data_IF_133543859152
#
_entry.id   IF_133543859152
#
_cell.length_a   1.000
_cell.length_b   1.000
_cell.length_c   1.000
_cell.angle_alpha   90.00
_cell.angle_beta   90.00
_cell.angle_gamma   90.00
#
_symmetry.space_group_name_H-M   'P 1'
#
loop_
_entity.id
_entity.type
_entity.pdbx_description
1 polymer ?
#
# COMPACT_ATOMS: atom_id res chain seq x y z
N UNK A 1 45.58 2.36 -30.42
CA UNK A 1 44.41 2.26 -30.29
C UNK A 1 43.61 2.78 -29.76
N UNK A 2 42.34 3.06 -29.62
CA UNK A 2 41.88 3.76 -28.18
C UNK A 2 40.51 2.52 -28.62
N UNK A 3 40.24 1.79 -27.71
CA UNK A 3 38.96 0.89 -27.61
C UNK A 3 38.04 1.88 -27.82
N UNK A 4 36.74 1.61 -28.74
CA UNK A 4 35.69 2.44 -29.06
C UNK A 4 34.73 1.87 -27.51
N UNK A 5 34.24 2.60 -27.03
CA UNK A 5 33.49 2.02 -25.77
C UNK A 5 31.59 2.31 -26.17
N UNK A 6 31.52 2.22 -27.40
CA UNK A 6 30.00 2.13 -27.96
C UNK A 6 29.52 0.56 -28.06
N UNK A 7 30.62 -0.37 -28.31
CA UNK A 7 29.83 -1.71 -28.49
C UNK A 7 30.18 -2.54 -26.87
N UNK A 8 30.25 -1.89 -25.69
CA UNK A 8 30.53 -2.08 -24.43
C UNK A 8 29.42 -1.61 -24.04
N UNK A 9 29.19 -0.15 -23.90
CA UNK A 9 27.35 0.23 -23.87
C UNK A 9 26.56 -0.25 -24.64
N UNK A 10 26.69 -0.74 -25.78
CA UNK A 10 25.10 -1.84 -26.01
C UNK A 10 25.23 -2.76 -25.51
N UNK A 11 26.32 -3.93 -25.31
CA UNK A 11 26.21 -4.91 -24.61
C UNK A 11 25.91 -5.06 -23.24
N UNK A 12 25.98 -3.77 -22.56
CA UNK A 12 25.58 -3.88 -21.50
C UNK A 12 24.45 -3.54 -21.12
N UNK A 13 23.87 -2.62 -21.84
CA UNK A 13 22.53 -2.20 -22.16
C UNK A 13 21.77 -3.60 -22.70
N UNK A 14 21.98 -4.32 -23.45
CA UNK A 14 21.10 -5.73 -23.86
C UNK A 14 21.17 -6.80 -22.89
N UNK A 15 22.19 -7.04 -22.14
CA UNK A 15 23.05 -7.71 -20.64
C UNK A 15 21.77 -7.01 -19.71
N UNK A 16 21.87 -5.59 -19.29
CA UNK A 16 20.45 -5.01 -18.52
C UNK A 16 19.57 -5.75 -18.63
N UNK A 17 18.78 -5.43 -19.78
CA UNK A 17 17.53 -6.05 -20.34
C UNK A 17 17.37 -6.87 -20.54
N UNK A 18 17.78 -8.22 -20.87
CA UNK A 18 17.83 -9.35 -20.39
C UNK A 18 17.88 -9.80 -19.37
N UNK A 19 18.46 -9.58 -18.27
CA UNK A 19 18.33 -9.07 -16.92
C UNK A 19 17.25 -9.13 -16.20
N UNK A 20 16.57 -7.72 -16.67
CA UNK A 20 15.63 -7.05 -15.84
C UNK A 20 14.21 -7.73 -16.53
N UNK A 21 14.24 -8.75 -17.57
CA UNK A 21 13.10 -9.51 -18.39
C UNK A 21 13.46 -11.01 -17.56
N UNK A 22 14.17 -11.22 -17.47
CA UNK A 22 14.15 -12.77 -16.62
C UNK A 22 13.61 -12.63 -15.21
N UNK A 23 14.48 -11.71 -14.49
CA UNK A 23 13.89 -11.11 -12.93
C UNK A 23 12.42 -10.87 -13.02
N UNK A 24 12.07 -10.22 -13.83
CA UNK A 24 10.26 -9.50 -14.34
C UNK A 24 9.41 -10.95 -14.31
N UNK A 25 9.89 -11.91 -15.16
CA UNK A 25 9.50 -13.50 -15.55
C UNK A 25 9.80 -14.63 -14.53
N UNK A 26 10.18 -14.50 -13.87
CA UNK A 26 10.73 -15.11 -12.00
C UNK A 26 9.78 -14.41 -11.06
N UNK A 27 9.54 -13.13 -11.15
CA UNK A 27 8.78 -12.41 -10.06
C UNK A 27 7.10 -12.49 -10.49
N UNK A 28 7.02 -12.51 -11.94
CA UNK A 28 5.80 -12.78 -12.60
C UNK A 28 5.42 -14.57 -12.19
N UNK A 29 5.92 -15.18 -12.25
CA UNK A 29 6.06 -16.64 -12.31
C UNK A 29 5.63 -16.95 -10.70
N UNK A 30 6.24 -16.34 -9.90
CA UNK A 30 6.27 -16.70 -8.41
C UNK A 30 5.20 -15.75 -8.26
N UNK A 31 4.91 -14.69 -8.32
CA UNK A 31 3.75 -14.02 -8.04
C UNK A 31 2.19 -14.81 -8.63
N UNK A 32 2.49 -14.81 -9.98
CA UNK A 32 1.31 -16.27 -10.69
C UNK A 32 1.93 -17.17 -9.76
N UNK A 33 2.16 -17.61 -9.01
CA UNK A 33 2.39 -19.26 -8.59
C UNK A 33 1.99 -18.99 -7.11
N UNK A 34 1.93 -18.46 -6.71
CA UNK A 34 1.91 -18.11 -4.98
C UNK A 34 0.56 -16.46 -4.63
N UNK A 35 0.57 -15.89 -5.52
CA UNK A 35 -0.58 -14.87 -5.24
C UNK A 35 -0.13 -13.51 -4.20
N UNK A 36 1.78 -13.52 -4.12
CA UNK A 36 2.66 -12.67 -3.42
C UNK A 36 3.45 -12.32 -3.83
N UNK A 37 3.94 -11.10 -4.18
CA UNK A 37 5.06 -10.54 -4.48
C UNK A 37 6.24 -11.21 -3.42
N UNK A 38 7.59 -11.82 -4.77
CA UNK A 38 8.57 -12.18 -4.55
C UNK A 38 9.55 -10.87 -3.55
N UNK A 39 9.67 -11.06 -2.48
CA UNK A 39 10.89 -10.12 -1.79
C UNK A 39 11.49 -9.68 -2.74
N UNK A 40 11.60 -8.33 -2.81
CA UNK A 40 13.10 -8.20 -3.04
C UNK A 40 13.63 -8.25 -4.71
N UNK A 41 12.95 -8.07 -5.18
CA UNK A 41 12.48 -7.77 -7.00
C UNK A 41 13.65 -6.61 -7.61
N UNK A 42 13.22 -5.30 -6.58
CA UNK A 42 14.08 -4.41 -6.81
C UNK A 42 15.45 -4.28 -6.93
N UNK A 43 15.44 -5.00 -5.69
CA UNK A 43 17.04 -5.28 -4.88
C UNK A 43 17.52 -6.33 -5.51
N UNK A 44 16.87 -7.16 -6.54
CA UNK A 44 17.82 -8.46 -7.39
C UNK A 44 17.67 -7.87 -9.16
N UNK A 45 16.88 -6.88 -9.43
CA UNK A 45 17.43 -5.96 -10.68
C UNK A 45 18.21 -5.16 -10.30
N UNK A 46 18.50 -4.67 -9.23
CA UNK A 46 19.52 -3.50 -9.00
C UNK A 46 20.62 -3.87 -9.08
N UNK A 47 20.85 -5.63 -7.80
CA UNK A 47 22.24 -5.82 -7.74
C UNK A 47 22.54 -6.84 -9.27
N UNK A 48 21.55 -6.96 -9.82
CA UNK A 48 22.19 -7.90 -11.19
C UNK A 48 22.58 -6.74 -12.14
N UNK A 49 21.65 -6.10 -12.07
CA UNK A 49 22.37 -4.34 -13.23
C UNK A 49 23.45 -3.78 -12.92
N UNK A 50 24.00 -4.19 -11.33
CA UNK A 50 25.64 -3.52 -10.79
C UNK A 50 26.27 -4.60 -10.95
N UNK A 51 26.46 -6.17 -10.99
CA UNK A 51 26.95 -7.15 -11.43
C UNK A 51 27.45 -6.96 -13.29
N UNK A 52 26.39 -7.05 -13.48
CA UNK A 52 26.65 -6.50 -15.07
C UNK A 52 27.85 -5.60 -15.51
N UNK A 53 27.12 -4.22 -15.03
CA UNK A 53 28.06 -2.85 -14.96
C UNK A 53 29.84 -3.28 -14.81
N UNK A 54 29.47 -4.40 -13.50
CA UNK A 54 30.80 -4.61 -13.00
C UNK A 54 31.44 -5.73 -14.07
N UNK A 55 31.07 -6.45 -14.60
CA UNK A 55 31.54 -7.66 -15.91
C UNK A 55 32.03 -6.76 -17.21
N UNK A 56 31.07 -5.79 -17.34
CA UNK A 56 31.37 -5.26 -18.96
C UNK A 56 32.78 -3.76 -18.23
N UNK A 57 32.37 -3.11 -17.17
CA UNK A 57 33.61 -2.34 -16.67
C UNK A 57 35.28 -3.48 -16.59
N UNK A 58 35.28 -4.81 -16.35
CA UNK A 58 36.12 -5.29 -16.15
C UNK A 58 36.32 -5.52 -17.42
N UNK A 59 35.23 -6.04 -18.56
CA UNK A 59 35.37 -6.68 -19.52
C UNK A 59 36.43 -5.41 -20.49
N UNK A 60 35.58 -3.90 -20.18
CA UNK A 60 36.58 -2.35 -21.19
C UNK A 60 37.82 -2.15 -19.85
N UNK A 61 38.10 -2.46 -18.96
CA UNK A 61 39.20 -2.48 -18.50
C UNK A 61 40.61 -3.60 -18.72
N UNK A 62 39.60 -4.59 -18.97
CA UNK A 62 40.85 -5.96 -19.55
C UNK A 62 41.16 -5.24 -21.07
N UNK A 63 40.02 -4.65 -21.98
CA UNK A 63 40.41 -5.06 -23.32
C UNK A 63 41.49 -3.37 -23.36
N UNK A 64 41.21 -2.38 -22.74
CA UNK A 64 41.89 -1.08 -22.51
C UNK A 64 43.68 -1.54 -22.15
N UNK A 65 43.70 -2.28 -20.95
CA UNK A 65 45.11 -2.49 -20.47
C UNK A 65 45.53 -4.09 -21.57
N UNK A 66 44.95 -4.70 -21.74
CA UNK A 66 45.48 -5.32 -23.30
C UNK A 66 46.31 -4.89 -24.16
N UNK A 67 45.12 -3.24 -24.66
CA UNK A 67 45.74 -2.67 -25.98
C UNK A 67 47.02 -1.79 -25.58
N UNK A 68 47.14 -1.96 -24.21
CA UNK A 68 48.05 -0.78 -23.60
C UNK A 68 49.34 -0.85 -22.62
N UNK A 69 49.46 -2.13 -22.64
CA UNK A 69 50.76 -2.85 -22.56
C UNK A 69 52.17 -2.38 -22.97
N UNK A 70 52.80 -2.00 -21.58
CA UNK A 70 54.58 -2.03 -21.25
C UNK A 70 54.51 -2.94 -19.58
N UNK A 71 55.39 -3.38 -19.04
CA UNK A 71 55.33 -4.48 -18.38
C UNK A 71 55.91 -4.05 -16.72
N UNK A 72 55.49 -4.16 -15.49
CA UNK A 72 56.38 -4.71 -14.17
C UNK A 72 55.19 -4.10 -13.38
N UNK A 73 55.39 -5.11 -12.13
CA UNK A 73 55.29 -5.05 -10.95
C UNK A 73 54.40 -4.20 -9.71
N UNK A 74 54.32 -4.78 -8.81
CA UNK A 74 52.39 -4.14 -8.46
C UNK A 74 52.91 -3.52 -6.53
N UNK A 75 52.58 -2.72 -5.83
CA UNK A 75 51.91 -2.93 -4.20
C UNK A 75 50.44 -3.13 -3.94
N UNK A 76 50.09 -3.64 -3.17
CA UNK A 76 49.43 -3.74 -1.65
C UNK A 76 47.91 -3.10 -1.70
N UNK A 77 47.17 -3.87 -0.94
CA UNK A 77 46.09 -3.92 -0.94
C UNK A 77 45.37 -2.87 0.65
N UNK A 78 44.21 -2.07 0.52
CA UNK A 78 43.90 -1.87 2.03
C UNK A 78 42.58 -1.82 1.69
N UNK A 79 42.41 -2.28 3.56
CA UNK A 79 40.42 -3.19 3.29
C UNK A 79 39.68 -1.45 3.16
N UNK A 80 38.64 -2.52 3.43
CA UNK A 80 37.07 -1.80 3.32
C UNK A 80 36.58 -1.76 4.74
N UNK A 81 36.28 -0.20 5.23
CA UNK A 81 35.18 -0.56 6.19
C UNK A 81 33.68 -0.23 6.16
N UNK A 82 32.79 -1.29 6.46
CA UNK A 82 31.37 -1.52 6.49
C UNK A 82 31.08 -0.60 7.77
N UNK A 83 30.00 0.87 7.41
CA UNK A 83 29.27 1.31 8.30
C UNK A 83 27.79 0.64 8.72
N UNK A 84 27.72 0.43 10.12
CA UNK A 84 26.36 -0.60 11.12
C UNK A 84 25.58 0.43 10.80
N UNK A 85 24.24 0.79 10.10
CA UNK A 85 23.50 1.61 11.00
C UNK A 85 22.77 1.02 11.95
N UNK A 86 22.48 2.17 13.14
CA UNK A 86 21.97 2.28 14.26
C UNK A 86 20.61 1.11 14.28
N UNK A 87 20.70 0.69 15.18
CA UNK A 87 18.60 -0.09 15.37
C UNK A 87 18.14 1.09 16.04
N UNK A 88 16.92 1.89 15.62
CA UNK A 88 16.06 2.60 16.08
C UNK A 88 15.55 1.51 17.49
N UNK A 89 15.77 2.20 18.82
CA UNK A 89 15.13 1.73 20.35
C UNK A 89 13.49 1.40 19.76
N UNK A 90 12.92 0.36 20.58
CA UNK A 90 11.32 0.46 20.80
C UNK A 90 10.51 1.32 21.58
N UNK A 91 9.92 2.07 20.62
CA UNK A 91 8.68 3.07 21.46
C UNK A 91 8.06 2.47 22.76
N UNK A 92 8.16 3.08 24.06
CA UNK A 92 7.88 2.42 25.12
C UNK A 92 6.37 2.92 24.95
N UNK A 93 5.74 1.50 24.94
CA UNK A 93 4.11 1.51 25.40
C UNK A 93 3.45 1.91 26.66
N UNK A 94 3.05 3.23 26.24
CA UNK A 94 2.73 3.88 27.87
C UNK A 94 1.32 2.76 27.78
N UNK A 95 0.98 1.84 28.49
CA UNK A 95 0.05 1.18 29.58
C UNK A 95 -0.73 2.28 29.88
N UNK A 96 -2.05 2.79 29.47
CA UNK A 96 -2.75 3.51 29.71
C UNK A 96 -3.70 3.06 30.78
N UNK A 97 -3.60 2.53 31.69
CA UNK A 97 -4.22 1.79 32.93
C UNK A 97 -5.82 1.87 33.02
N UNK A 98 -6.87 2.46 32.31
CA UNK A 98 -7.93 2.76 32.27
C UNK A 98 -8.57 1.75 30.59
N UNK A 99 -7.78 1.26 30.52
CA UNK A 99 -8.19 0.32 29.09
C UNK A 99 -8.87 -0.36 28.75
N UNK A 100 -9.11 -1.72 30.02
CA UNK A 100 -10.05 -2.86 30.07
C UNK A 100 -11.84 -2.46 29.97
N UNK A 101 -11.89 -1.32 31.02
CA UNK A 101 -13.35 -1.21 31.41
C UNK A 101 -14.30 -0.13 30.49
N UNK A 102 -13.03 0.28 29.32
CA UNK A 102 -13.65 1.39 28.17
C UNK A 102 -13.41 0.26 27.18
N UNK A 103 -12.48 -0.52 27.06
CA UNK A 103 -12.62 -1.73 25.64
C UNK A 103 -13.96 -2.25 25.48
N UNK A 104 -14.21 -2.93 26.84
CA UNK A 104 -15.44 -3.79 27.15
C UNK A 104 -16.43 -3.01 27.16
N UNK A 105 -16.77 -1.85 26.55
CA UNK A 105 -18.42 -1.28 26.78
C UNK A 105 -18.68 -1.86 24.92
N UNK A 106 -20.26 -1.94 24.65
CA UNK A 106 -21.22 -2.28 24.03
C UNK A 106 -21.91 -1.79 24.02
N UNK A 107 -22.72 -1.56 23.00
CA UNK A 107 -24.09 -0.81 21.75
C UNK A 107 -23.65 -0.05 21.92
N UNK A 108 -24.59 0.91 22.06
CA UNK A 108 -23.72 2.64 21.67
C UNK A 108 -22.51 3.57 22.75
N UNK A 109 -22.31 2.87 23.70
CA UNK A 109 -21.24 3.14 23.92
C UNK A 109 -19.10 3.16 23.92
N UNK A 110 -19.42 2.17 22.87
CA UNK A 110 -18.39 1.18 22.26
C UNK A 110 -16.98 2.19 21.84
N UNK A 111 -16.31 1.91 21.96
CA UNK A 111 -15.02 2.12 21.09
C UNK A 111 -14.31 1.79 20.00
N UNK A 112 -13.52 2.44 19.42
CA UNK A 112 -12.59 2.27 18.24
C UNK A 112 -11.60 2.09 18.82
N UNK A 113 -10.62 0.71 18.56
CA UNK A 113 -9.39 0.75 19.35
C UNK A 113 -8.46 1.23 17.91
N UNK A 114 -7.23 2.11 17.66
CA UNK A 114 -6.91 2.42 16.62
C UNK A 114 -5.35 1.34 16.69
N UNK A 115 -5.70 0.63 15.95
CA UNK A 115 -4.48 -1.15 15.75
C UNK A 115 -3.30 -0.28 14.72
N UNK A 116 -3.52 0.39 14.06
CA UNK A 116 -2.67 1.22 12.85
C UNK A 116 -2.66 2.03 12.77
N UNK A 117 -1.83 3.32 12.86
CA UNK A 117 -1.71 4.71 12.59
C UNK A 117 -0.83 4.88 11.76
N UNK A 118 -0.70 5.64 10.03
CA UNK A 118 -0.01 5.77 9.52
C UNK A 118 -0.59 7.27 8.96
N UNK A 119 0.15 8.23 9.88
CA UNK A 119 -0.16 9.70 9.31
C UNK A 119 1.70 9.98 8.75
N UNK A 120 1.49 11.01 7.58
CA UNK A 120 2.21 11.05 6.63
C UNK A 120 2.63 12.67 6.14
N UNK A 121 3.20 13.41 6.18
CA UNK A 121 3.66 14.80 5.67
C UNK A 121 4.56 15.38 5.20
N UNK A 122 4.90 16.00 4.22
CA UNK A 122 6.25 16.14 3.68
C UNK A 122 6.85 14.68 3.37
N UNK A 123 8.19 14.71 4.22
CA UNK A 123 8.99 13.48 3.89
C UNK A 123 8.78 12.51 5.42
N UNK A 124 7.67 13.04 6.36
CA UNK A 124 8.01 12.70 7.89
C UNK A 124 6.90 11.77 7.74
N UNK A 125 6.99 11.33 8.67
CA UNK A 125 5.48 9.68 8.91
C UNK A 125 5.74 9.80 10.68
N UNK A 126 4.35 9.68 11.09
CA UNK A 126 4.29 9.35 12.53
C UNK A 126 4.85 10.00 13.52
N UNK A 127 5.93 9.55 14.30
CA UNK A 127 6.82 10.14 15.66
C UNK A 127 8.01 11.16 14.65
N UNK A 128 8.07 10.95 13.61
CA UNK A 128 9.23 12.17 12.71
C UNK A 128 8.64 13.22 13.32
N UNK A 129 6.88 12.92 12.87
CA UNK A 129 6.70 14.50 12.54
C UNK A 129 6.36 15.45 13.79
N UNK A 130 6.01 14.44 14.97
CA UNK A 130 6.05 14.50 16.57
C UNK A 130 7.43 15.28 17.40
N UNK A 131 8.64 14.67 16.63
CA UNK A 131 9.65 14.87 16.71
C UNK A 131 10.36 16.50 16.42
N UNK A 132 9.42 16.48 14.80
CA UNK A 132 10.00 17.51 14.73
C UNK A 132 9.60 18.81 14.81
N UNK A 133 7.90 18.23 15.28
CA UNK A 133 7.16 19.44 16.68
C UNK A 133 7.86 20.09 17.21
N UNK A 134 8.17 18.84 18.26
CA UNK A 134 9.04 19.20 19.59
C UNK A 134 10.17 19.42 19.65
N UNK A 135 10.97 19.37 18.13
CA UNK A 135 12.35 20.06 18.01
C UNK A 135 11.60 21.75 17.65
N UNK A 136 10.99 21.92 16.91
CA UNK A 136 10.36 22.97 16.66
C UNK A 136 10.26 24.22 17.84
N UNK A 137 10.06 23.31 18.85
CA UNK A 137 9.66 24.21 20.00
C UNK A 137 8.85 26.03 20.31
N UNK A 138 8.32 25.61 19.00
CA UNK A 138 7.07 26.88 18.62
C UNK A 138 5.60 26.43 18.18
N UNK A 139 4.46 26.20 18.71
CA UNK A 139 3.15 25.80 18.71
C UNK A 139 2.55 26.65 17.53
N UNK A 140 3.14 28.13 17.08
CA UNK A 140 2.23 29.28 16.28
C UNK A 140 3.23 29.57 14.99
N UNK A 141 4.50 28.51 14.73
CA UNK A 141 4.46 28.06 13.74
C UNK A 141 4.62 26.65 13.27
N UNK A 142 4.55 26.70 11.58
CA UNK A 142 5.45 25.19 10.92
C UNK A 142 6.52 24.83 10.92
N UNK A 143 6.48 24.09 11.73
CA UNK A 143 8.12 23.12 11.66
C UNK A 143 8.70 22.87 10.38
N UNK A 144 7.64 22.92 9.27
CA UNK A 144 8.19 22.08 7.29
C UNK A 144 9.34 23.39 7.08
N UNK A 145 9.90 23.05 6.57
CA UNK A 145 10.90 23.87 5.98
C UNK A 145 10.60 25.45 5.03
N UNK A 146 10.44 26.43 4.81
CA UNK A 146 10.32 27.62 4.57
C UNK A 146 10.96 27.95 3.33
N UNK A 147 12.21 27.21 3.01
CA UNK A 147 13.04 27.29 1.64
C UNK A 147 12.88 26.23 0.51
N UNK A 148 12.23 26.82 -0.32
CA UNK A 148 12.04 26.22 -1.83
C UNK A 148 12.69 24.86 -2.27
N UNK A 149 14.16 24.86 -2.17
CA UNK A 149 15.18 24.13 -2.54
C UNK A 149 14.62 22.77 -1.73
N UNK A 150 14.41 22.71 -0.23
CA UNK A 150 14.41 21.54 0.16
C UNK A 150 12.91 20.92 -0.20
N UNK A 151 12.40 20.95 -1.08
CA UNK A 151 11.11 20.43 -1.69
C UNK A 151 11.22 19.72 -3.11
N UNK A 152 10.29 19.21 -3.90
CA UNK A 152 11.03 18.39 -4.96
C UNK A 152 11.11 19.51 -6.30
N UNK A 153 12.17 19.54 -6.86
CA UNK A 153 12.03 21.01 -8.09
C UNK A 153 11.51 20.16 -9.88
N UNK A 154 10.71 18.98 -9.39
CA UNK A 154 10.63 18.51 -10.85
C UNK A 154 9.22 17.71 -10.57
N UNK A 155 8.40 17.87 -11.49
CA UNK A 155 6.38 17.05 -11.21
C UNK A 155 6.81 16.06 -11.17
N UNK A 156 8.21 14.83 -11.49
CA UNK A 156 7.90 13.13 -11.47
C UNK A 156 8.32 13.24 -10.11
N UNK A 157 9.26 13.82 -9.74
CA UNK A 157 9.91 13.85 -7.87
C UNK A 157 8.56 14.39 -7.25
N UNK A 158 8.00 15.38 -7.35
CA UNK A 158 6.84 15.41 -6.60
C UNK A 158 6.27 14.34 -6.80
N UNK A 159 5.60 13.98 -7.53
CA UNK A 159 4.86 12.26 -7.71
C UNK A 159 5.39 11.65 -7.31
N UNK A 160 6.50 11.48 -7.05
CA UNK A 160 6.93 9.84 -6.80
C UNK A 160 6.82 9.98 -5.19
N UNK A 161 7.28 11.46 -4.63
CA UNK A 161 6.83 11.40 -3.04
C UNK A 161 5.48 11.22 -2.53
N UNK A 162 4.26 12.08 -3.54
CA UNK A 162 3.07 11.59 -2.71
C UNK A 162 2.79 10.23 -3.03
N UNK A 163 3.14 9.54 -4.10
CA UNK A 163 3.34 8.11 -4.22
C UNK A 163 3.71 7.43 -2.86
N UNK A 164 5.20 7.38 -2.79
CA UNK A 164 5.67 7.09 -1.89
C UNK A 164 4.98 7.41 -0.23
N UNK A 165 4.54 8.78 0.00
CA UNK A 165 3.62 9.09 1.15
C UNK A 165 2.67 8.66 1.39
N UNK A 166 1.61 8.32 0.32
CA UNK A 166 0.63 7.83 0.31
C UNK A 166 0.64 6.05 0.45
N UNK A 167 1.20 5.46 -0.15
CA UNK A 167 1.31 3.96 0.38
C UNK A 167 2.14 3.53 1.78
N UNK A 168 3.25 4.56 2.13
CA UNK A 168 3.81 4.48 3.39
C UNK A 168 2.67 4.96 4.50
N UNK A 169 1.76 6.08 4.29
CA UNK A 169 1.02 6.18 5.27
C UNK A 169 -0.52 4.82 6.00
N UNK A 170 -0.78 4.27 4.09
CA UNK A 170 -1.64 2.82 4.14
C UNK A 170 -0.46 1.90 5.06
N UNK A 171 0.18 1.37 4.54
CA UNK A 171 1.32 0.38 5.11
C UNK A 171 1.37 0.43 6.56
N UNK A 172 1.80 1.89 7.38
CA UNK A 172 1.48 1.81 8.66
C UNK A 172 0.32 1.70 9.28
N UNK A 173 -0.74 1.59 8.96
CA UNK A 173 -1.96 1.53 9.32
C UNK A 173 -2.67 0.37 9.02
N UNK A 174 -2.59 -0.35 7.91
CA UNK A 174 -3.34 -1.42 7.30
C UNK A 174 -2.33 -2.88 7.54
N UNK A 175 -0.79 -2.88 7.40
CA UNK A 175 0.47 -3.82 8.13
C UNK A 175 -0.63 -4.53 9.08
N UNK A 176 -1.71 -4.00 10.44
CA UNK A 176 -2.17 -4.95 11.34
C UNK A 176 -3.26 -5.32 10.98
N UNK A 177 -3.89 -5.23 9.48
CA UNK A 177 -5.02 -6.15 9.54
C UNK A 177 -4.79 -7.43 9.36
N UNK A 178 -6.22 -8.09 9.87
CA UNK A 178 -5.74 -10.02 9.55
C UNK A 178 -5.81 -10.27 8.03
N UNK A 179 -4.84 -10.88 7.75
CA UNK A 179 -4.10 -11.32 6.54
C UNK A 179 -5.50 -11.95 5.90
N UNK A 180 -5.58 -12.40 4.25
CA UNK A 180 -6.75 -12.71 3.32
C UNK A 180 -7.65 -12.19 3.88
N UNK A 181 -8.21 -11.48 4.99
CA UNK A 181 -9.90 -10.95 5.21
C UNK A 181 -10.04 -10.05 4.14
N UNK A 182 -11.41 -9.93 3.71
CA UNK A 182 -11.84 -8.61 3.45
C UNK A 182 -11.78 -7.51 4.38
N UNK A 183 -11.32 -6.23 4.38
CA UNK A 183 -10.85 -5.12 4.67
C UNK A 183 -11.92 -4.67 4.41
N UNK A 184 -13.14 -3.69 4.77
CA UNK A 184 -14.07 -2.30 4.90
C UNK A 184 -12.81 -1.21 4.83
N UNK A 185 -13.20 -0.73 3.23
CA UNK A 185 -12.33 0.57 3.47
C UNK A 185 -13.33 1.69 3.32
N UNK A 186 -12.87 3.14 4.24
CA UNK A 186 -13.69 4.40 3.88
C UNK A 186 -12.65 5.02 3.73
N UNK A 187 -12.62 6.15 1.92
CA UNK A 187 -11.53 6.69 1.53
C UNK A 187 -12.24 8.11 0.76
N UNK A 188 -11.64 9.28 1.90
CA UNK A 188 -11.98 10.50 1.76
C UNK A 188 -10.67 10.97 0.70
N UNK A 189 -10.89 12.17 0.07
CA UNK A 189 -10.17 12.55 -1.29
C UNK A 189 -10.57 14.20 -1.17
N UNK A 190 -9.76 15.24 -1.54
CA UNK A 190 -10.02 16.68 -1.07
C UNK A 190 -11.67 16.50 -2.86
N UNK A 191 -12.00 17.93 -3.38
CA UNK A 191 -13.10 18.06 -4.24
C UNK A 191 -12.34 17.83 -5.66
N UNK A 192 -12.96 16.91 -6.54
CA UNK A 192 -12.52 16.48 -7.98
C UNK A 192 -13.35 17.06 -9.00
N UNK A 193 -12.64 16.76 -9.81
CA UNK A 193 -13.38 17.29 -11.29
C UNK A 193 -14.19 16.46 -11.45
N UNK A 194 -15.64 16.73 -11.79
CA UNK A 194 -16.37 15.61 -12.68
C UNK A 194 -15.82 14.00 -13.16
N UNK A 195 -14.78 14.87 -14.09
CA UNK A 195 -14.54 13.24 -15.26
C UNK A 195 -12.83 12.58 -14.58
N UNK A 196 -13.05 13.23 -12.89
CA UNK A 196 -11.90 12.34 -12.58
C UNK A 196 -12.39 11.22 -12.00
N UNK A 197 -11.65 10.23 -12.01
CA UNK A 197 -12.29 8.67 -11.21
C UNK A 197 -12.58 9.10 -9.83
N UNK A 198 -13.71 8.30 -9.37
CA UNK A 198 -13.96 8.60 -7.68
C UNK A 198 -12.71 7.87 -6.65
N UNK A 199 -12.65 8.23 -5.60
CA UNK A 199 -11.40 8.24 -4.37
C UNK A 199 -10.94 6.44 -4.47
N UNK A 200 -12.65 4.95 -4.22
CA UNK A 200 -12.64 4.07 -4.60
C UNK A 200 -11.55 3.59 -5.78
N UNK A 201 -10.97 4.07 -6.88
CA UNK A 201 -10.57 4.00 -7.59
C UNK A 201 -8.59 4.27 -6.97
N UNK A 202 -8.18 4.49 -6.03
CA UNK A 202 -7.07 5.02 -5.34
C UNK A 202 -6.34 3.76 -4.86
N UNK A 203 -7.65 2.61 -4.45
CA UNK A 203 -7.44 1.54 -3.44
C UNK A 203 -6.76 0.60 -3.53
N UNK A 204 -6.46 0.24 -5.05
CA UNK A 204 -5.46 -0.71 -5.80
C UNK A 204 -4.27 -0.34 -5.80
N UNK A 205 -4.29 1.06 -6.52
CA UNK A 205 -2.97 1.59 -6.43
C UNK A 205 -1.91 1.83 -5.24
N UNK A 206 -2.92 2.38 -3.92
CA UNK A 206 -2.22 2.65 -2.74
C UNK A 206 -2.27 0.98 -1.87
N UNK A 207 -2.88 0.03 -2.22
CA UNK A 207 -2.46 -1.61 -1.32
C UNK A 207 -1.01 -1.53 -2.35
N UNK A 208 -0.93 -1.56 -3.19
CA UNK A 208 0.37 -1.75 -4.12
C UNK A 208 1.81 -1.42 -3.45
N UNK A 209 1.38 0.23 -3.49
CA UNK A 209 2.53 1.09 -3.03
C UNK A 209 2.82 0.42 -1.45
N UNK A 210 1.87 0.44 -0.91
CA UNK A 210 1.76 -0.21 0.94
C UNK A 210 2.53 -1.69 1.06
N UNK A 211 2.80 -2.53 -0.27
CA UNK A 211 3.09 -3.85 -0.22
C UNK A 211 2.16 -4.60 0.80
N UNK A 212 0.87 -4.32 0.81
CA UNK A 212 0.00 -4.94 0.88
C UNK A 212 -0.65 -6.30 0.40
N UNK A 213 0.48 -7.19 -0.36
CA UNK A 213 0.01 -8.30 -1.15
C UNK A 213 -0.83 -9.05 -0.89
N UNK A 214 -1.39 -9.21 0.34
CA UNK A 214 -2.50 -10.44 0.79
C UNK A 214 -3.17 -9.99 1.41
N UNK A 215 -3.64 -9.03 1.66
CA UNK A 215 -4.34 -7.84 2.09
C UNK A 215 -5.83 -7.88 1.32
N UNK A 216 -7.10 -8.22 1.51
CA UNK A 216 -7.81 -8.19 0.72
C UNK A 216 -9.02 -6.63 1.07
N UNK A 217 -8.98 -5.95 0.32
CA UNK A 217 -9.74 -4.61 0.52
C UNK A 217 -11.25 -4.96 -0.03
N UNK A 218 -12.15 -4.23 0.79
CA UNK A 218 -13.22 -3.86 0.01
C UNK A 218 -13.80 -1.92 -0.01
N UNK A 219 -14.31 -1.69 -0.92
CA UNK A 219 -14.79 -0.27 -0.91
C UNK A 219 -15.95 -0.60 -0.24
N UNK A 220 -15.87 0.41 0.79
CA UNK A 220 -17.17 0.21 1.87
C UNK A 220 -18.28 1.85 1.63
N UNK A 221 -17.25 3.15 1.46
CA UNK A 221 -17.58 4.36 1.01
C UNK A 221 -16.55 5.24 0.82
N UNK A 222 -16.86 6.19 -0.15
CA UNK A 222 -16.41 6.91 -0.82
C UNK A 222 -16.98 8.59 -0.73
N UNK A 223 -15.92 9.90 -0.76
CA UNK A 223 -16.53 11.08 -0.40
C UNK A 223 -15.53 11.66 -1.21
N UNK A 224 -15.91 12.99 -2.03
CA UNK A 224 -14.92 14.19 -2.41
C UNK A 224 -15.45 15.47 -1.09
N UNK A 225 -14.75 15.82 -0.82
CA UNK A 225 -14.74 16.66 0.10
C UNK A 225 -13.74 17.60 0.45
N UNK A 226 -14.02 18.74 1.23
CA UNK A 226 -13.11 19.78 2.08
C UNK A 226 -12.99 19.52 3.29
N UNK A 227 -13.61 18.49 3.98
CA UNK A 227 -14.02 18.57 5.29
C UNK A 227 -14.10 16.62 5.66
N UNK A 228 -13.09 16.16 5.69
CA UNK A 228 -12.72 14.61 5.99
C UNK A 228 -13.54 14.75 7.52
N UNK A 229 -13.85 15.54 8.28
CA UNK A 229 -13.95 14.87 9.57
C UNK A 229 -15.47 13.77 9.83
N UNK A 230 -16.38 13.96 8.73
CA UNK A 230 -17.86 13.28 8.24
C UNK A 230 -17.22 11.82 8.76
N UNK A 231 -16.36 11.64 7.85
CA UNK A 231 -15.60 9.97 7.85
C UNK A 231 -15.84 9.46 9.26
N UNK A 232 -15.29 9.89 10.34
CA UNK A 232 -15.11 9.39 11.65
C UNK A 232 -16.70 9.14 12.00
N UNK A 233 -17.61 10.02 11.88
CA UNK A 233 -19.30 9.40 12.16
C UNK A 233 -19.98 8.51 11.54
N UNK A 234 -19.01 8.54 9.85
CA UNK A 234 -19.81 7.16 8.91
C UNK A 234 -19.21 6.20 9.67
N UNK A 235 -17.88 5.74 10.08
CA UNK A 235 -17.05 4.53 10.48
C UNK A 235 -17.90 3.82 11.77
N UNK A 236 -18.40 5.45 12.85
CA UNK A 236 -18.96 4.68 13.82
C UNK A 236 -20.75 4.25 13.64
N UNK A 237 -21.16 4.56 12.77
CA UNK A 237 -22.50 4.50 11.94
C UNK A 237 -22.38 2.64 11.69
N UNK A 238 -21.24 2.63 10.89
CA UNK A 238 -21.12 1.47 10.13
C UNK A 238 -20.89 0.21 11.11
N UNK A 239 -19.92 0.56 12.15
CA UNK A 239 -19.78 -0.53 13.05
C UNK A 239 -20.69 -0.92 14.36
N UNK A 240 -22.41 0.03 13.92
CA UNK A 240 -23.11 0.41 15.05
C UNK A 240 -24.21 -0.79 14.20
N UNK A 241 -24.26 -0.36 12.42
CA UNK A 241 -25.11 -1.11 11.58
C UNK A 241 -24.54 -2.87 11.46
N UNK A 242 -23.56 -2.85 11.43
CA UNK A 242 -22.51 -4.00 11.19
C UNK A 242 -22.03 -4.76 12.39
N UNK A 243 -22.75 -5.56 13.79
CA UNK A 243 -21.94 -5.54 14.77
C UNK A 243 -21.36 -7.07 14.34
N UNK A 244 -21.14 -7.83 13.51
CA UNK A 244 -19.99 -8.64 12.89
C UNK A 244 -19.00 -8.17 12.62
N UNK A 245 -18.86 -7.20 12.21
CA UNK A 245 -17.39 -6.75 11.63
C UNK A 245 -16.85 -6.16 12.75
N UNK A 246 -15.08 -6.78 12.31
CA UNK A 246 -14.22 -6.42 13.83
C UNK A 246 -13.02 -5.61 13.79
N UNK A 247 -12.89 -5.25 12.50
CA UNK A 247 -11.68 -3.97 11.88
C UNK A 247 -12.42 -3.09 10.70
N UNK A 248 -11.99 -2.28 10.40
CA UNK A 248 -12.04 -1.03 9.70
C UNK A 248 -11.22 -0.61 9.30
N UNK A 249 -10.55 0.89 7.67
CA UNK A 249 -9.61 1.08 7.86
C UNK A 249 -10.14 2.66 7.04
N UNK A 250 -10.16 3.54 7.83
CA UNK A 250 -9.99 4.83 6.71
C UNK A 250 -8.56 5.18 6.40
N UNK A 251 -8.90 6.17 5.37
CA UNK A 251 -7.64 6.60 4.71
C UNK A 251 -8.58 8.52 3.90
N UNK A 252 -7.46 8.97 4.49
CA UNK A 252 -7.16 9.88 3.95
C UNK A 252 -6.32 10.93 3.27
N UNK A 253 -5.90 11.56 2.13
CA UNK A 253 -5.12 12.13 1.66
C UNK A 253 -5.71 13.46 0.91
N UNK A 254 -4.91 15.14 1.41
CA UNK A 254 -5.01 16.07 0.50
C UNK A 254 -3.38 16.80 0.88
N UNK A 255 -3.12 17.80 -0.26
CA UNK A 255 -2.30 18.12 -0.59
C UNK A 255 -2.02 18.86 -1.95
N UNK A 256 -0.88 19.57 -2.18
CA UNK A 256 -1.00 20.42 -3.36
C UNK A 256 -0.74 19.47 -4.35
N UNK A 257 -0.41 18.51 -4.15
CA UNK A 257 0.03 17.62 -5.84
C UNK A 257 -1.65 16.87 -5.73
N UNK A 258 -1.92 16.40 -4.54
CA UNK A 258 -3.69 15.73 -5.00
C UNK A 258 -4.27 16.34 -5.51
N UNK A 259 -4.43 17.68 -5.05
CA UNK A 259 -5.15 18.44 -5.60
C UNK A 259 -5.07 18.98 -6.84
N UNK A 260 -4.20 18.94 -7.88
CA UNK A 260 -3.55 19.23 -8.70
C UNK A 260 -3.93 17.70 -9.53
N UNK A 261 -3.83 16.93 -8.93
CA UNK A 261 -4.28 15.27 -9.73
C UNK A 261 -6.04 15.51 -10.01
N UNK A 262 -6.19 15.88 -8.96
CA UNK A 262 -7.80 15.61 -8.92
C UNK A 262 -8.36 16.76 -9.82
N UNK A 263 -7.30 17.33 -10.10
CA UNK A 263 -8.23 19.10 -10.75
C UNK A 263 -9.23 19.57 -9.74
N UNK A 264 -9.07 19.98 -8.46
CA UNK A 264 -9.77 20.20 -7.63
C UNK A 264 -10.61 21.68 -7.99
N UNK A 265 -11.52 21.81 -8.12
CA UNK A 265 -12.50 23.25 -8.90
C UNK A 265 -11.80 24.46 -7.85
N UNK A 266 -11.29 25.55 -8.34
CA UNK A 266 -10.69 26.81 -7.68
C UNK A 266 -9.40 26.60 -7.28
N UNK A 267 -8.68 25.55 -7.90
CA UNK A 267 -7.46 25.06 -6.89
C UNK A 267 -6.67 25.80 -8.41
N UNK A 268 -5.35 26.34 -7.50
CA UNK A 268 -4.60 26.58 -8.76
C UNK A 268 -3.03 26.19 -8.62
N UNK A 269 -2.39 25.07 -9.01
CA UNK A 269 -0.85 25.08 -9.40
C UNK A 269 0.27 25.94 -9.08
N UNK A 270 0.80 26.32 -8.13
CA UNK A 270 1.51 27.09 -7.80
C UNK A 270 2.87 26.64 -8.42
N UNK A 271 3.59 25.42 -8.56
CA UNK A 271 4.67 24.89 -8.75
C UNK A 271 5.61 25.97 -9.89
N UNK A 272 4.63 25.63 -10.78
CA UNK A 272 5.65 26.97 -11.53
C UNK A 272 6.77 28.01 -11.08
N UNK A 273 6.14 28.50 -9.95
CA UNK A 273 6.17 29.98 -9.46
C UNK A 273 7.42 29.59 -8.46
N UNK A 274 7.20 28.52 -7.52
CA UNK A 274 8.08 27.94 -6.37
C UNK A 274 8.21 26.44 -6.03
N UNK A 275 8.80 25.56 -5.84
CA UNK A 275 8.88 24.51 -5.25
C UNK A 275 7.98 24.49 -3.96
N UNK A 276 8.11 25.60 -3.48
CA UNK A 276 7.09 25.76 -1.74
C UNK A 276 5.92 25.08 -2.12
N UNK A 277 5.37 24.33 -1.29
CA UNK A 277 3.45 23.90 -1.61
C UNK A 277 2.70 25.05 -0.93
N UNK A 278 1.76 25.31 -1.76
CA UNK A 278 0.89 26.39 -1.16
C UNK A 278 0.16 25.11 0.31
N UNK A 279 -0.14 24.25 -0.10
CA UNK A 279 -0.66 22.75 0.95
C UNK A 279 0.27 21.77 1.11
N UNK A 280 0.87 21.25 2.11
CA UNK A 280 2.04 20.33 2.37
C UNK A 280 1.29 18.92 2.44
N UNK A 281 1.66 18.17 1.09
CA UNK A 281 0.70 17.39 0.92
C UNK A 281 0.53 16.02 2.25
N UNK A 282 -0.39 15.42 2.88
CA UNK A 282 -0.66 15.12 4.28
C UNK A 282 -1.35 13.89 4.08
N UNK A 283 -1.18 12.73 4.40
CA UNK A 283 -1.60 11.47 4.56
C UNK A 283 -2.59 10.94 6.12
N UNK A 284 -3.69 10.37 5.95
CA UNK A 284 -3.99 9.61 7.09
C UNK A 284 -4.37 8.69 6.88
N UNK A 285 -3.96 7.47 7.11
CA UNK A 285 -4.80 6.00 7.00
C UNK A 285 -4.62 5.69 8.68
N UNK A 286 -5.49 4.76 9.05
CA UNK A 286 -5.62 3.92 10.43
C UNK A 286 -7.15 3.08 10.01
N UNK A 287 -6.06 1.58 10.95
CA UNK A 287 -6.96 0.68 11.38
C UNK A 287 -7.49 1.07 12.62
N UNK A 288 -8.59 0.66 12.46
CA UNK A 288 -9.23 0.52 14.00
C UNK A 288 -10.35 -0.84 14.48
N UNK A 289 -10.14 -1.26 15.23
CA UNK A 289 -10.91 -2.47 15.33
C UNK A 289 -11.76 -2.50 16.45
N UNK A 290 -12.58 -3.59 16.94
CA UNK A 290 -13.82 -3.43 18.22
C UNK A 290 -12.83 -5.14 19.17
N UNK A 291 -12.16 -4.65 20.02
CA UNK A 291 -11.70 -6.18 20.49
C UNK A 291 -12.69 -7.08 21.35
N UNK A 292 -13.93 -6.23 21.73
CA UNK A 292 -14.72 -7.20 22.15
C UNK A 292 -15.58 -8.61 20.56
N UNK A 293 -15.53 -7.66 19.45
CA UNK A 293 -15.76 -8.40 18.40
C UNK A 293 -14.51 -9.37 18.01
N UNK A 294 -13.15 -8.84 18.24
CA UNK A 294 -12.38 -9.38 17.79
C UNK A 294 -12.01 -11.08 18.77
N UNK A 295 -12.08 -10.36 20.01
CA UNK A 295 -12.44 -11.69 20.99
C UNK A 295 -13.43 -12.75 20.85
N UNK A 296 -14.46 -12.08 19.99
CA UNK A 296 -15.54 -13.55 20.17
C UNK A 296 -15.77 -13.61 18.88
N UNK A 297 -15.39 -13.16 17.66
CA UNK A 297 -15.47 -13.51 16.56
C UNK A 297 -14.43 -14.12 15.44
N UNK A 298 -12.94 -13.78 16.58
CA UNK A 298 -11.65 -14.04 15.84
C UNK A 298 -11.07 -14.97 16.86
N UNK A 299 -10.48 -14.55 17.54
CA UNK A 299 -9.60 -15.19 18.38
C UNK A 299 -10.05 -16.70 19.18
N UNK A 300 -11.45 -17.43 19.16
CA UNK A 300 -11.93 -18.50 19.70
C UNK A 300 -11.61 -19.50 18.91
N UNK A 301 -11.52 -19.03 17.23
CA UNK A 301 -11.31 -19.92 15.43
C UNK A 301 -10.31 -19.87 15.16
N UNK A 302 -9.14 -18.99 15.94
CA UNK A 302 -8.16 -18.93 14.80
C UNK A 302 -7.21 -20.43 14.50
N UNK A 303 -6.40 -20.70 13.73
CA UNK A 303 -5.92 -21.41 13.18
C UNK A 303 -4.52 -21.08 12.70
N UNK A 304 -3.95 -22.04 13.24
CA UNK A 304 -2.34 -21.95 12.18
C UNK A 304 -2.48 -21.97 11.38
N UNK A 305 -1.74 -21.15 10.45
CA UNK A 305 -1.75 -22.10 8.67
C UNK A 305 -0.31 -21.98 8.88
N UNK A 306 -0.01 -23.43 8.09
CA UNK A 306 1.44 -23.17 7.43
C UNK A 306 2.10 -22.39 6.61
N UNK A 307 3.24 -22.48 6.13
CA UNK A 307 3.27 -21.37 5.23
C UNK A 307 3.69 -21.58 3.64
N UNK A 308 3.33 -22.89 3.22
CA UNK A 308 3.18 -23.46 1.87
C UNK A 308 1.85 -23.53 1.70
N UNK A 309 0.57 -22.59 2.27
CA UNK A 309 -0.36 -22.37 1.71
C UNK A 309 -0.25 -21.54 0.42
N UNK A 310 -0.69 -22.02 -0.90
CA UNK A 310 -0.69 -20.98 -2.19
C UNK A 310 -2.15 -21.36 -2.47
N UNK A 311 -2.35 -20.13 -3.59
CA UNK A 311 -3.26 -20.33 -4.69
C UNK A 311 -3.80 -21.81 -5.26
N UNK A 312 -3.09 -22.68 -5.21
CA UNK A 312 -3.35 -23.90 -5.60
C UNK A 312 -3.56 -24.99 -5.08
N UNK A 313 -3.27 -24.75 -3.50
CA UNK A 313 -3.62 -25.66 -2.53
C UNK A 313 -5.36 -25.43 -2.04
N UNK A 314 -6.54 -25.61 -2.60
CA UNK A 314 -8.06 -25.67 -2.47
C UNK A 314 -8.72 -26.56 -1.56
N UNK A 315 -7.57 -26.98 -1.10
CA UNK A 315 -8.07 -27.82 0.12
C UNK A 315 -8.44 -26.91 1.33
N UNK A 316 -7.90 -25.97 1.60
CA UNK A 316 -7.96 -24.69 2.31
C UNK A 316 -8.91 -23.45 2.22
N UNK A 317 -9.91 -23.46 2.87
CA UNK A 317 -10.81 -22.38 2.92
C UNK A 317 -10.40 -21.01 1.96
N UNK A 318 -9.42 -20.57 2.58
CA UNK A 318 -8.59 -19.50 2.66
C UNK A 318 -8.05 -19.18 1.31
N UNK A 319 -7.58 -20.20 1.13
CA UNK A 319 -7.06 -20.24 -0.41
C UNK A 319 -8.30 -20.00 -1.53
N UNK A 320 -9.64 -20.79 -1.35
CA UNK A 320 -10.37 -20.79 -2.24
C UNK A 320 -11.20 -19.28 -1.41
N UNK A 321 -11.59 -18.28 -0.30
CA UNK A 321 -12.10 -17.06 -0.14
C UNK A 321 -10.84 -16.41 -1.47
N UNK A 322 -9.50 -16.65 -1.31
CA UNK A 322 -8.70 -15.88 -2.31
C UNK A 322 -8.71 -15.81 -3.74
N UNK A 323 -9.09 -16.85 -4.12
CA UNK A 323 -9.28 -17.23 -5.47
C UNK A 323 -10.71 -16.75 -5.80
N UNK A 324 -11.59 -16.70 -4.97
CA UNK A 324 -13.16 -16.55 -5.39
C UNK A 324 -12.91 -14.94 -5.29
N UNK A 325 -12.21 -14.32 -4.16
CA UNK A 325 -12.43 -12.98 -3.98
C UNK A 325 -12.10 -12.46 -5.47
N UNK A 326 -10.64 -13.02 -5.60
CA UNK A 326 -10.10 -12.16 -7.12
C UNK A 326 -10.81 -12.86 -8.32
N UNK A 327 -11.17 -13.83 -8.48
CA UNK A 327 -12.31 -14.27 -9.63
C UNK A 327 -13.18 -13.00 -9.81
N UNK A 328 -14.20 -12.53 -8.10
CA UNK A 328 -15.07 -11.81 -8.72
C UNK A 328 -14.70 -10.27 -8.96
N UNK A 329 -13.48 -9.89 -8.21
CA UNK A 329 -12.91 -8.85 -8.46
C UNK A 329 -12.28 -8.49 -9.87
N UNK A 330 -11.64 -9.23 -10.47
CA UNK A 330 -10.52 -8.95 -11.55
C UNK A 330 -11.41 -9.95 -12.46
N UNK A 331 -12.13 -10.00 -12.95
CA UNK A 331 -12.74 -10.88 -13.62
C UNK A 331 -13.15 -10.41 -14.77
N UNK A 332 -12.99 -10.60 -15.78
CA UNK A 332 -13.32 -10.32 -17.47
C UNK A 332 -14.66 -10.53 -18.32
N UNK A 333 -15.44 -11.37 -17.28
CA UNK A 333 -16.64 -11.78 -17.55
C UNK A 333 -18.02 -11.30 -17.47
N UNK A 334 -19.03 -11.72 -17.77
CA UNK A 334 -19.93 -10.28 -17.44
C UNK A 334 -20.52 -11.09 -15.83
N UNK A 335 -20.00 -11.62 -14.89
CA UNK A 335 -20.58 -11.67 -13.41
C UNK A 335 -19.48 -11.15 -12.52
N UNK A 336 -18.31 -10.60 -13.09
CA UNK A 336 -17.88 -9.63 -12.23
C UNK A 336 -17.90 -8.49 -12.05
N UNK A 337 -17.42 -7.93 -11.36
CA UNK A 337 -18.05 -6.42 -10.22
C UNK A 337 -17.54 -5.71 -11.23
N UNK A 338 -16.41 -5.58 -12.35
CA UNK A 338 -16.34 -4.43 -12.95
C UNK A 338 -17.93 -4.23 -14.22
N UNK A 339 -17.91 -5.52 -14.72
CA UNK A 339 -19.23 -5.89 -15.62
C UNK A 339 -19.93 -5.17 -14.91
N UNK A 340 -20.43 -5.71 -13.65
CA UNK A 340 -21.68 -4.93 -12.81
C UNK A 340 -21.88 -3.56 -12.48
N UNK A 341 -20.69 -2.84 -12.21
CA UNK A 341 -20.43 -1.68 -12.08
C UNK A 341 -20.48 -0.54 -13.33
N UNK A 342 -20.01 -0.59 -13.99
CA UNK A 342 -20.26 -0.44 -15.52
C UNK A 342 -21.65 -0.08 -16.29
N UNK A 343 -22.57 -1.41 -15.74
CA UNK A 343 -24.06 -1.18 -16.66
C UNK A 343 -24.35 -0.38 -15.19
N UNK A 344 -24.58 -0.08 -13.95
CA UNK A 344 -25.03 0.33 -12.77
C UNK A 344 -24.94 1.74 -13.31
N UNK A 345 -23.62 2.32 -13.65
CA UNK A 345 -23.26 3.66 -14.79
C UNK A 345 -23.69 3.82 -15.82
N UNK A 346 -23.98 3.18 -16.39
CA UNK A 346 -24.74 3.62 -17.68
C UNK A 346 -26.00 3.25 -17.45
N UNK A 347 -26.95 2.57 -16.36
CA UNK A 347 -28.31 2.81 -16.23
C UNK A 347 -28.39 4.10 -15.60
N UNK A 348 -27.54 5.28 -14.59
CA UNK A 348 -28.17 6.58 -13.81
C UNK A 348 -27.30 7.38 -15.43
N UNK A 349 -26.75 7.27 -16.31
CA UNK A 349 -26.21 7.95 -17.63
C UNK A 349 -24.90 8.78 -16.97
N UNK A 350 -24.13 7.83 -16.75
CA UNK A 350 -22.96 7.91 -16.87
C UNK A 350 -22.04 7.13 -17.43
N UNK A 351 -21.14 8.10 -18.31
CA UNK A 351 -20.03 7.21 -19.19
C UNK A 351 -19.23 6.41 -18.21
N UNK A 352 -19.05 4.57 -18.62
CA UNK A 352 -18.62 4.43 -17.68
C UNK A 352 -16.74 4.64 -17.25
N UNK A 353 -16.18 4.45 -16.49
CA UNK A 353 -15.28 5.39 -16.32
C UNK A 353 -14.02 3.45 -15.99
N UNK A 354 -13.11 3.38 -16.36
CA UNK A 354 -12.24 2.72 -15.90
C UNK A 354 -12.54 1.90 -14.23
N UNK A 355 -12.07 0.68 -14.43
CA UNK A 355 -11.93 -0.40 -13.30
C UNK A 355 -11.40 0.70 -11.76
N UNK A 356 -12.38 0.28 -10.90
CA UNK A 356 -12.37 0.74 -9.84
C UNK A 356 -11.01 -0.08 -9.05
N UNK A 357 -10.78 -0.43 -9.40
CA UNK A 357 -9.63 -1.60 -8.35
C UNK A 357 -10.20 -2.52 -7.67
N UNK A 358 -10.97 -2.46 -6.89
CA UNK A 358 -12.04 -2.83 -5.89
C UNK A 358 -13.43 -2.92 -5.32
N UNK A 359 -13.84 -4.37 -5.53
CA UNK A 359 -15.24 -3.99 -5.20
C UNK A 359 -15.90 -4.00 -4.09
N UNK A 360 -17.16 -3.41 -4.46
CA UNK A 360 -17.79 -2.49 -3.23
C UNK A 360 -18.18 -3.57 -2.55
N UNK A 361 -18.54 -3.37 -0.84
CA UNK A 361 -18.66 -4.12 -0.10
C UNK A 361 -20.42 -4.84 -0.37
N UNK A 362 -21.25 -3.51 -0.65
CA UNK A 362 -22.41 -4.58 -0.70
C UNK A 362 -22.51 -5.32 -1.66
N UNK A 363 -22.12 -5.12 -2.69
CA UNK A 363 -21.81 -6.12 -3.76
C UNK A 363 -21.19 -7.43 -3.98
N UNK A 364 -20.11 -7.71 -2.89
CA UNK A 364 -18.82 -8.54 -2.56
C UNK A 364 -20.43 -9.33 -1.55
N UNK A 365 -20.96 -8.68 -0.80
CA UNK A 365 -22.34 -9.58 -0.22
C UNK A 365 -23.05 -10.06 -1.00
N UNK A 366 -23.58 -9.91 -1.54
CA UNK A 366 -24.71 -10.73 -2.74
C UNK A 366 -23.76 -11.87 -3.36
N UNK A 367 -22.41 -12.20 -3.12
CA UNK A 367 -21.82 -12.98 -4.04
C UNK A 367 -21.42 -14.77 -2.61
N UNK A 368 -21.61 -13.96 -1.51
CA UNK A 368 -20.86 -14.84 -0.48
C UNK A 368 -22.10 -16.12 -0.71
N UNK A 369 -23.61 -16.16 -0.98
CA UNK A 369 -24.05 -17.06 -0.12
C UNK A 369 -23.84 -18.42 -1.24
N UNK A 370 -23.28 -18.24 -2.55
CA UNK A 370 -22.68 -19.01 -3.45
C UNK A 370 -21.07 -19.84 -2.67
N UNK A 371 -20.33 -18.90 -2.67
CA UNK A 371 -19.10 -18.93 -1.82
C UNK A 371 -19.10 -19.78 -0.72
N UNK A 372 -20.32 -19.89 0.28
CA UNK A 372 -20.63 -20.19 1.37
C UNK A 372 -20.56 -21.57 0.96
N UNK A 373 -21.30 -22.63 0.27
CA UNK A 373 -21.74 -23.69 -0.44
C UNK A 373 -20.18 -24.38 -0.73
N UNK A 374 -19.03 -23.93 -1.21
CA UNK A 374 -17.59 -24.43 -1.45
C UNK A 374 -17.00 -24.62 -0.08
N UNK A 375 -17.22 -24.06 0.85
CA UNK A 375 -16.44 -23.71 2.19
C UNK A 375 -16.99 -24.85 3.04
N UNK A 376 -16.11 -25.17 3.84
CA UNK A 376 -16.17 -26.64 5.02
C UNK A 376 -16.36 -25.96 6.54
N UNK A 377 -15.45 -24.66 7.34
CA UNK A 377 -15.51 -24.18 7.66
C UNK A 377 -14.75 -24.99 9.08
N UNK A 378 -13.57 -25.84 8.52
CA UNK A 378 -13.16 -27.58 9.16
C UNK A 378 -12.18 -26.95 10.54
N UNK A 379 -12.67 -27.10 11.91
CA UNK A 379 -11.90 -27.37 13.22
C UNK A 379 -12.33 -26.88 14.47
N UNK A 380 -11.89 -26.01 15.02
CA UNK A 380 -12.50 -25.34 16.84
C UNK A 380 -13.58 -25.20 16.53
N UNK A 381 -14.62 -25.52 17.74
CA UNK A 381 -15.75 -24.12 17.70
C UNK A 381 -16.73 -24.68 16.86
N UNK A 382 -17.71 -24.11 16.62
CA UNK A 382 -18.84 -23.69 15.62
C UNK A 382 -18.47 -22.19 15.33
N UNK A 383 -17.36 -22.15 14.08
CA UNK A 383 -17.62 -21.19 13.24
C UNK A 383 -18.59 -20.53 12.63
N UNK A 384 -19.24 -19.65 12.44
CA UNK A 384 -20.46 -18.83 11.58
C UNK A 384 -19.67 -17.99 10.96
N UNK A 385 -19.47 -17.85 9.90
CA UNK A 385 -19.44 -16.97 8.71
C UNK A 385 -19.89 -16.15 8.81
N UNK A 386 -19.47 -14.69 8.67
CA UNK A 386 -20.07 -13.81 8.24
C UNK A 386 -19.48 -12.76 7.20
N UNK A 387 -19.96 -11.57 6.78
CA UNK A 387 -19.42 -11.22 5.13
C UNK A 387 -18.08 -10.77 5.43
N UNK A 388 -17.58 -10.20 6.30
CA UNK A 388 -15.98 -9.49 6.78
C UNK A 388 -15.27 -10.40 7.27
N UNK A 389 -15.70 -12.10 7.88
CA UNK A 389 -14.88 -13.01 8.16
C UNK A 389 -15.84 -14.40 7.67
N UNK A 390 -15.51 -14.55 6.65
CA UNK A 390 -16.02 -15.41 5.17
C UNK A 390 -15.60 -16.61 5.71
N UNK A 391 -14.39 -17.11 6.07
CA UNK A 391 -13.90 -18.01 6.92
C UNK A 391 -12.98 -17.89 8.45
N UNK A 392 -12.70 -19.00 8.55
CA UNK A 392 -11.90 -19.02 10.10
C UNK A 392 -10.22 -19.10 9.83
#
# INVERSE_FOLDING_TARGET
>A
MKPRIWPYILGFILIALGWTIIVMTRHYHYWQATGQEMPGMVGSIRNGVLVALGVVAAAFAVSYIWLNRTPVEPPHAVASSISVSPVLPAAAMHSNNGTPAVLAQTGEKFVLEVRGLGLVTGRNANDEIWNAVEAKADNHSTYMSQNPTDYPDNEDSRMTYLEVGTGLSFQLAAHHSVDYWPVPVFIWEPPKAPHVSRPANELSGIRQEASLGVTLLLWQEDANTDDGATIIEKLFAFFDAHPDVPEAVIVTFDGAATRKLNQTPGYVDTFKQSNLPTMPDSMVAMLVSRSDRVDQLIRPYAVEQTENVNKNTTEYDITKLWNFFWEKNNGEGPGSFEAYYQEQQKAVGIQPRAFLGFMSAQWWQTQLPEFWKTISNKGPGEFKPTPYIPVR
#
